data_IF_084528713781
#
_entry.id   IF_084528713781
#
_cell.length_a   1.000
_cell.length_b   1.000
_cell.length_c   1.000
_cell.angle_alpha   90.00
_cell.angle_beta   90.00
_cell.angle_gamma   90.00
#
_symmetry.space_group_name_H-M   'P 1'
#
loop_
_entity.id
_entity.type
_entity.pdbx_description
1 polymer ?
#
# COMPACT_ATOMS: atom_id res chain seq x y z
N UNK A 1 -34.76 -1.16 -49.14
CA UNK A 1 -36.15 -1.84 -49.31
C UNK A 1 -35.34 -3.06 -48.84
N UNK A 2 -35.85 -4.60 -48.68
CA UNK A 2 -35.62 -6.02 -48.68
C UNK A 2 -34.27 -6.64 -47.77
N UNK A 3 -34.18 -7.07 -46.52
CA UNK A 3 -34.82 -8.06 -46.08
C UNK A 3 -33.75 -9.29 -47.36
N UNK A 4 -33.06 -10.46 -46.90
CA UNK A 4 -33.18 -11.54 -45.83
C UNK A 4 -32.15 -12.39 -45.38
N UNK A 5 -32.49 -13.10 -44.19
CA UNK A 5 -30.88 -13.67 -43.83
C UNK A 5 -30.88 -14.93 -44.16
N UNK A 6 -29.78 -15.30 -43.75
CA UNK A 6 -29.31 -16.80 -43.59
C UNK A 6 -28.22 -17.58 -42.72
N UNK A 7 -29.13 -18.32 -41.98
CA UNK A 7 -29.03 -18.65 -40.72
C UNK A 7 -27.62 -19.89 -41.11
N UNK A 8 -26.61 -18.91 -40.33
CA UNK A 8 -25.39 -20.12 -40.16
C UNK A 8 -25.27 -20.68 -38.72
N UNK A 9 -25.19 -21.89 -38.49
CA UNK A 9 -25.32 -22.80 -37.25
C UNK A 9 -24.19 -22.49 -36.11
N UNK A 10 -25.10 -23.03 -35.04
CA UNK A 10 -24.26 -23.05 -33.89
C UNK A 10 -22.50 -23.71 -33.84
N UNK A 11 -21.70 -23.78 -33.29
CA UNK A 11 -20.44 -23.87 -32.29
C UNK A 11 -19.17 -23.12 -33.00
N UNK A 12 -18.45 -22.69 -31.86
CA UNK A 12 -18.41 -22.86 -30.74
C UNK A 12 -17.02 -22.16 -29.94
N UNK A 13 -16.76 -21.79 -28.72
CA UNK A 13 -15.20 -21.49 -28.38
C UNK A 13 -15.72 -19.93 -27.69
N UNK A 14 -16.10 -19.44 -26.55
CA UNK A 14 -15.42 -18.29 -25.96
C UNK A 14 -14.11 -18.60 -25.86
N UNK A 15 -13.21 -17.19 -25.94
CA UNK A 15 -11.83 -16.97 -25.65
C UNK A 15 -11.98 -16.09 -24.92
N UNK A 16 -11.90 -16.02 -23.81
CA UNK A 16 -11.99 -15.22 -22.53
C UNK A 16 -10.51 -15.12 -22.81
N UNK A 17 -9.70 -13.58 -23.45
CA UNK A 17 -8.39 -12.86 -22.90
C UNK A 17 -8.41 -12.99 -21.48
N UNK A 18 -8.26 -13.87 -20.70
CA UNK A 18 -7.72 -13.44 -18.58
C UNK A 18 -5.92 -12.82 -19.44
N UNK A 19 -6.08 -11.04 -19.66
CA UNK A 19 -4.99 -10.45 -19.49
C UNK A 19 -4.11 -10.77 -18.25
N UNK A 20 -3.18 -11.59 -18.48
CA UNK A 20 -2.45 -12.25 -17.17
C UNK A 20 -1.74 -10.90 -16.46
N UNK A 21 -2.44 -10.99 -15.15
CA UNK A 21 -1.09 -9.84 -14.42
C UNK A 21 -0.39 -10.59 -13.97
N UNK A 22 0.90 -9.91 -14.76
CA UNK A 22 2.53 -10.66 -14.17
C UNK A 22 2.42 -9.91 -12.66
N UNK A 23 2.92 -10.77 -11.58
CA UNK A 23 3.54 -10.40 -10.70
C UNK A 23 4.82 -9.58 -10.66
N UNK A 24 4.43 -8.38 -10.40
CA UNK A 24 5.42 -7.34 -10.46
C UNK A 24 6.62 -7.78 -9.19
N UNK A 25 7.75 -8.16 -9.81
CA UNK A 25 8.82 -8.35 -8.44
C UNK A 25 8.49 -6.67 -8.09
N UNK A 26 7.86 -6.93 -6.98
CA UNK A 26 8.03 -5.55 -5.72
C UNK A 26 9.85 -5.92 -5.54
N UNK A 27 10.13 -4.88 -5.77
CA UNK A 27 11.75 -4.61 -5.89
C UNK A 27 11.75 -5.30 -4.15
N UNK A 28 12.39 -6.02 -3.51
CA UNK A 28 13.00 -6.05 -2.21
C UNK A 28 13.43 -4.82 -1.85
N UNK A 29 12.23 -3.26 -1.67
CA UNK A 29 12.72 -2.58 -0.89
C UNK A 29 12.52 -2.93 0.90
N UNK A 30 14.12 -1.93 1.40
CA UNK A 30 13.87 -2.62 2.61
C UNK A 30 12.66 -2.65 3.36
N UNK A 31 12.51 -3.50 3.95
CA UNK A 31 11.36 -4.26 4.36
C UNK A 31 11.22 -3.67 6.23
N UNK A 32 10.17 -3.09 6.54
CA UNK A 32 10.65 -2.62 8.08
C UNK A 32 10.44 -4.18 8.94
N UNK A 33 11.39 -3.79 9.39
CA UNK A 33 11.14 -5.26 10.82
C UNK A 33 10.09 -5.38 10.96
N UNK A 34 9.03 -6.75 10.82
CA UNK A 34 7.91 -7.38 11.24
C UNK A 34 7.86 -7.34 12.52
N UNK A 35 7.21 -6.51 13.66
CA UNK A 35 5.97 -6.48 14.57
C UNK A 35 7.31 -5.08 15.45
N UNK A 36 7.78 -4.37 14.49
CA UNK A 36 8.42 -2.98 14.99
C UNK A 36 7.42 -1.61 14.94
N UNK A 37 7.23 -0.93 15.73
CA UNK A 37 6.32 0.45 15.66
C UNK A 37 7.72 1.35 14.90
N UNK A 38 7.07 1.90 13.94
CA UNK A 38 7.35 3.01 13.31
C UNK A 38 6.63 4.22 12.74
N UNK A 39 7.75 5.48 13.18
CA UNK A 39 7.07 6.67 12.55
C UNK A 39 7.05 6.65 10.92
N UNK A 40 5.77 7.65 10.50
CA UNK A 40 6.54 7.58 9.00
C UNK A 40 7.45 8.26 8.82
N UNK A 41 8.47 9.04 9.21
CA UNK A 41 9.65 9.71 8.85
C UNK A 41 10.28 8.58 8.85
N UNK A 42 10.49 7.78 10.48
CA UNK A 42 11.39 6.32 10.24
C UNK A 42 11.11 5.57 8.81
N UNK A 43 9.92 5.40 8.53
CA UNK A 43 9.49 4.11 7.49
C UNK A 43 10.18 4.95 5.92
N UNK A 44 10.14 6.41 5.56
CA UNK A 44 10.65 7.05 4.59
C UNK A 44 12.31 7.04 4.52
N UNK A 45 12.77 7.74 5.66
CA UNK A 45 13.84 7.09 6.25
C UNK A 45 14.57 5.85 6.06
N UNK A 46 13.49 4.79 5.56
CA UNK A 46 14.07 3.48 5.79
C UNK A 46 14.49 3.52 3.90
N UNK A 47 13.19 3.90 3.21
CA UNK A 47 12.90 3.46 1.89
C UNK A 47 11.72 4.31 1.25
N UNK A 48 11.33 3.86 0.16
CA UNK A 48 10.24 4.41 -0.78
C UNK A 48 8.63 3.71 -0.06
N UNK A 49 8.75 4.24 1.35
CA UNK A 49 7.36 4.23 1.88
C UNK A 49 6.16 5.22 1.54
N UNK A 50 6.69 6.02 0.89
CA UNK A 50 5.35 6.97 1.05
C UNK A 50 4.31 6.89 0.40
N UNK A 51 4.15 6.07 -0.52
CA UNK A 51 2.80 5.98 -1.33
C UNK A 51 2.13 5.08 -0.31
N UNK A 52 2.99 3.98 0.20
CA UNK A 52 2.04 2.61 0.88
C UNK A 52 1.58 3.63 2.31
N UNK A 53 2.29 4.64 2.68
CA UNK A 53 1.63 5.83 3.97
C UNK A 53 0.49 6.46 3.03
N UNK A 54 0.50 6.85 2.39
CA UNK A 54 -0.69 7.58 1.53
C UNK A 54 -1.74 6.70 1.44
N UNK A 55 -1.20 5.70 1.05
CA UNK A 55 -2.22 4.35 1.05
C UNK A 55 -3.34 4.02 2.16
N UNK A 56 -2.45 3.41 3.29
CA UNK A 56 -2.89 3.50 4.43
C UNK A 56 -3.72 4.38 5.28
N UNK A 57 -2.93 5.87 5.10
CA UNK A 57 -3.67 6.63 5.59
C UNK A 57 -5.13 6.87 5.28
N UNK A 58 -5.47 7.20 3.66
CA UNK A 58 -6.51 7.05 2.71
C UNK A 58 -7.42 5.74 3.02
N UNK A 59 -7.01 4.70 3.52
CA UNK A 59 -7.67 3.72 3.76
C UNK A 59 -8.57 3.40 5.08
N UNK A 60 -7.29 4.20 6.12
CA UNK A 60 -7.78 4.43 7.61
C UNK A 60 -8.65 5.79 7.56
N UNK A 61 -8.94 6.65 6.67
CA UNK A 61 -9.90 8.08 6.41
C UNK A 61 -9.14 9.01 7.02
N UNK A 62 -7.40 8.87 7.13
CA UNK A 62 -7.07 10.03 7.59
C UNK A 62 -6.67 10.57 6.81
N UNK A 63 -6.21 11.98 6.80
CA UNK A 63 -5.27 13.04 6.28
C UNK A 63 -3.90 12.32 5.11
N UNK A 64 -3.17 12.68 4.73
CA UNK A 64 -2.59 12.37 3.88
C UNK A 64 -1.38 13.81 3.52
N UNK A 65 -1.49 14.89 4.33
CA UNK A 65 -0.46 15.61 4.17
C UNK A 65 0.49 15.54 5.13
N UNK A 66 2.19 16.41 4.76
CA UNK A 66 2.85 16.13 5.37
C UNK A 66 3.21 15.69 7.33
N UNK A 67 1.88 16.43 8.07
CA UNK A 67 1.87 16.39 9.23
C UNK A 67 1.75 14.48 9.54
N UNK A 68 0.59 14.12 8.83
CA UNK A 68 0.08 12.65 9.17
C UNK A 68 1.11 11.94 8.33
N UNK A 69 1.79 12.01 7.25
CA UNK A 69 2.88 11.14 6.64
C UNK A 69 3.68 10.93 7.64
N UNK A 70 4.48 12.05 8.11
CA UNK A 70 5.65 11.91 8.88
C UNK A 70 5.78 11.72 10.43
N UNK A 71 4.49 12.28 10.97
CA UNK A 71 4.02 12.08 12.39
C UNK A 71 3.03 11.10 13.05
N UNK A 72 2.22 10.21 11.71
CA UNK A 72 1.77 8.94 11.76
C UNK A 72 2.66 7.77 12.61
N UNK A 73 1.86 7.07 13.16
CA UNK A 73 3.02 5.83 13.70
C UNK A 73 2.21 4.85 13.01
N UNK A 74 2.89 3.70 12.69
CA UNK A 74 2.84 2.68 11.82
C UNK A 74 2.82 0.96 12.36
N UNK A 75 2.61 0.09 12.48
CA UNK A 75 2.85 -1.29 12.68
C UNK A 75 3.36 -1.54 11.60
N UNK A 76 4.44 -2.90 11.54
CA UNK A 76 5.44 -3.36 10.44
C UNK A 76 4.95 -4.83 10.29
N UNK A 77 4.24 -4.92 9.68
CA UNK A 77 3.49 -6.52 9.21
C UNK A 77 4.57 -7.11 8.82
N UNK A 78 4.53 -8.47 7.95
CA UNK A 78 5.20 -9.62 7.74
C UNK A 78 5.06 -8.92 5.91
N UNK A 79 6.74 -9.21 5.38
CA UNK A 79 6.87 -8.70 3.74
C UNK A 79 6.69 -6.88 3.93
N UNK A 80 6.83 -6.41 4.67
CA UNK A 80 6.72 -4.97 4.99
C UNK A 80 5.86 -4.10 4.80
N UNK A 81 4.59 -4.69 4.69
CA UNK A 81 3.69 -4.20 4.95
C UNK A 81 3.32 -3.30 6.56
N UNK A 82 2.47 -2.18 6.52
CA UNK A 82 2.41 -1.30 7.25
C UNK A 82 0.88 -0.80 7.34
N UNK A 83 0.66 -0.98 9.05
CA UNK A 83 -0.64 -0.90 9.28
C UNK A 83 -0.89 0.97 10.01
N UNK A 84 -1.96 1.49 9.92
CA UNK A 84 -1.70 2.88 10.87
C UNK A 84 -2.01 2.67 12.31
N UNK A 85 -1.45 2.80 13.15
CA UNK A 85 -1.83 2.62 14.24
C UNK A 85 -2.81 4.40 14.90
N UNK A 86 -2.10 5.07 14.45
CA UNK A 86 -2.80 6.89 14.88
C UNK A 86 -1.79 7.72 14.70
N UNK A 87 -1.90 8.97 14.57
CA UNK A 87 -1.59 10.04 14.34
C UNK A 87 -1.02 10.47 15.62
N UNK A 88 0.53 10.97 15.74
CA UNK A 88 1.03 11.55 16.92
C UNK A 88 1.19 13.22 16.97
N UNK A 89 -0.10 13.96 17.18
CA UNK A 89 -0.09 15.64 17.04
C UNK A 89 0.90 16.16 17.49
N UNK A 90 1.63 15.97 18.49
CA UNK A 90 2.34 16.62 19.31
C UNK A 90 3.97 16.54 18.75
N UNK A 91 3.94 15.15 17.59
CA UNK A 91 4.93 15.01 16.94
C UNK A 91 5.03 13.49 17.71
N UNK A 92 6.19 12.67 16.79
CA UNK A 92 6.67 11.45 17.09
C UNK A 92 8.06 11.03 16.84
N UNK A 93 8.50 10.33 17.89
CA UNK A 93 9.67 10.36 18.21
C UNK A 93 10.55 8.69 18.44
N UNK A 94 11.74 8.55 18.74
CA UNK A 94 12.04 7.23 18.33
C UNK A 94 12.95 7.03 17.16
N UNK A 95 12.95 8.11 16.68
CA UNK A 95 13.60 7.93 15.04
C UNK A 95 14.88 7.51 14.67
N UNK A 96 15.94 7.60 15.95
CA UNK A 96 17.06 7.84 15.97
C UNK A 96 17.88 6.35 17.05
N UNK A 97 17.13 5.51 17.39
CA UNK A 97 17.38 4.47 18.01
C UNK A 97 16.79 3.04 17.36
N UNK A 98 17.17 2.03 17.98
CA UNK A 98 17.06 0.98 17.40
C UNK A 98 15.38 0.28 17.92
N UNK A 99 14.95 1.34 18.94
CA UNK A 99 14.01 1.16 19.60
C UNK A 99 12.66 1.27 19.09
N UNK A 100 11.65 0.61 19.37
CA UNK A 100 10.43 0.89 18.69
C UNK A 100 9.99 2.60 18.92
N UNK A 101 9.65 3.35 17.61
CA UNK A 101 9.03 4.68 17.61
C UNK A 101 7.49 4.82 18.55
N UNK A 102 7.31 6.23 19.00
CA UNK A 102 6.19 6.46 19.98
C UNK A 102 5.74 8.21 19.83
N UNK A 103 4.67 8.21 20.18
CA UNK A 103 4.36 9.45 20.12
C UNK A 103 4.34 10.39 21.35
N UNK A 104 4.72 11.58 21.23
CA UNK A 104 5.35 12.60 22.06
C UNK A 104 3.71 13.39 22.89
#
# INVERSE_FOLDING_TARGET
MKFTATFATFTAFVAAAAAAGVPEPLAAQQSCNAGGVYCGTSLLNKGNYHDHIVQVLTAAGQPTDEAHINNSLFDCLSGGEIRFITFCGNGCGGTTTTNPDFCL
#
